data_IF_965933221199
#
_entry.id   IF_965933221199
#
_cell.length_a   1.000
_cell.length_b   1.000
_cell.length_c   1.000
_cell.angle_alpha   90.00
_cell.angle_beta   90.00
_cell.angle_gamma   90.00
#
_symmetry.space_group_name_H-M   'P 1'
#
loop_
_entity.id
_entity.type
_entity.pdbx_description
1 polymer ?
#
# COMPACT_ATOMS: atom_id res chain seq x y z
N UNK A 1 4.66 15.80 -6.34
CA UNK A 1 3.60 16.98 -6.22
C UNK A 1 2.07 16.06 -5.91
N UNK A 2 1.33 16.87 -5.43
CA UNK A 2 -0.42 16.24 -5.19
C UNK A 2 -1.22 17.31 -6.11
N UNK A 3 -1.80 16.80 -7.01
CA UNK A 3 -2.82 16.32 -7.86
C UNK A 3 -4.26 16.55 -7.24
N UNK A 4 -5.20 17.74 -7.30
CA UNK A 4 -6.19 18.15 -7.55
C UNK A 4 -6.91 18.38 -8.22
N UNK A 5 -8.16 18.15 -8.93
CA UNK A 5 -8.71 18.33 -10.07
C UNK A 5 -10.00 18.90 -9.95
N UNK A 6 -10.81 18.75 -8.40
CA UNK A 6 -11.82 19.63 -8.17
C UNK A 6 -13.12 18.10 -8.77
N UNK A 7 -14.42 18.50 -8.31
CA UNK A 7 -15.25 17.72 -9.34
C UNK A 7 -15.66 17.12 -10.25
N UNK A 8 -16.38 16.09 -10.36
CA UNK A 8 -16.94 16.05 -12.04
C UNK A 8 -15.94 14.81 -12.44
N UNK A 9 -16.85 14.67 -13.91
CA UNK A 9 -15.59 13.93 -14.88
C UNK A 9 -14.51 14.29 -16.04
N UNK A 10 -15.27 15.10 -16.52
CA UNK A 10 -14.35 16.21 -17.45
C UNK A 10 -13.05 16.39 -16.83
N UNK A 11 -12.64 16.57 -15.37
CA UNK A 11 -11.69 16.87 -14.91
C UNK A 11 -11.19 15.43 -14.20
N UNK A 12 -11.18 14.46 -14.10
CA UNK A 12 -10.71 13.00 -14.27
C UNK A 12 -10.53 12.46 -15.64
N UNK A 13 -11.22 12.83 -16.61
CA UNK A 13 -10.53 12.80 -17.91
C UNK A 13 -9.52 13.30 -17.71
N UNK A 14 -9.31 14.79 -17.96
CA UNK A 14 -8.54 15.87 -18.20
C UNK A 14 -7.01 14.90 -17.13
N UNK A 15 -7.09 14.39 -16.37
CA UNK A 15 -6.20 14.14 -15.33
C UNK A 15 -5.31 12.26 -16.31
N UNK A 16 -6.57 11.72 -16.28
CA UNK A 16 -6.27 10.60 -17.19
C UNK A 16 -5.67 10.72 -19.20
N UNK A 17 -5.87 12.05 -19.59
CA UNK A 17 -5.13 12.51 -21.05
C UNK A 17 -3.59 12.96 -20.23
N UNK A 18 -3.87 13.22 -19.38
CA UNK A 18 -2.17 14.04 -19.09
C UNK A 18 -0.90 12.86 -18.72
N UNK A 19 -2.04 12.35 -17.42
CA UNK A 19 -1.58 11.28 -16.63
C UNK A 19 -1.61 9.76 -16.43
N UNK A 20 -0.90 8.93 -16.74
CA UNK A 20 -1.36 7.44 -16.37
C UNK A 20 -1.63 7.30 -15.37
N UNK A 21 -2.38 6.87 -14.42
CA UNK A 21 -2.51 6.71 -13.08
C UNK A 21 -2.11 5.23 -12.81
N UNK A 22 -1.22 5.22 -11.66
CA UNK A 22 -1.68 3.69 -11.35
C UNK A 22 -1.40 3.19 -9.82
N UNK A 23 -2.62 2.90 -9.07
CA UNK A 23 -3.08 2.10 -7.51
C UNK A 23 -1.80 1.95 -7.38
N UNK A 24 -1.51 2.55 -6.06
CA UNK A 24 0.16 2.17 -5.42
C UNK A 24 -0.91 1.77 -3.93
N UNK A 25 -1.71 1.92 -2.99
CA UNK A 25 -2.53 1.58 -2.10
C UNK A 25 -3.20 1.62 -2.23
N UNK A 26 -4.52 0.89 -1.58
CA UNK A 26 -5.83 1.09 -0.79
C UNK A 26 -6.28 0.16 0.35
N UNK A 27 -6.57 1.68 1.03
CA UNK A 27 -6.54 1.49 2.49
C UNK A 27 -7.59 2.00 3.43
N UNK A 28 -7.43 1.90 4.52
CA UNK A 28 -8.69 2.94 5.49
C UNK A 28 -7.82 3.89 6.09
N UNK A 29 -8.80 5.38 6.24
CA UNK A 29 -7.97 6.47 6.89
C UNK A 29 -8.00 6.22 8.85
N UNK A 30 -6.86 6.13 9.52
CA UNK A 30 -7.10 6.02 11.04
C UNK A 30 -7.48 7.32 11.41
N UNK A 31 -8.25 7.31 12.67
CA UNK A 31 -8.67 8.11 13.54
C UNK A 31 -7.51 8.92 13.62
N UNK A 32 -7.52 10.18 13.54
CA UNK A 32 -6.97 11.04 14.27
C UNK A 32 -5.95 11.71 12.87
N UNK A 33 -6.09 10.80 11.83
CA UNK A 33 -5.81 11.43 10.19
C UNK A 33 -6.79 12.45 9.43
N UNK A 34 -5.53 13.36 8.61
CA UNK A 34 -6.59 14.11 8.06
C UNK A 34 -6.27 14.37 6.65
N UNK A 35 -6.99 13.33 5.75
CA UNK A 35 -6.50 13.53 3.86
C UNK A 35 -7.36 13.79 3.20
N UNK A 36 -7.05 14.42 1.94
CA UNK A 36 -8.39 15.27 0.90
C UNK A 36 -7.92 14.66 0.18
N UNK A 37 -9.17 13.92 -1.12
CA UNK A 37 -9.50 13.75 -2.28
C UNK A 37 -9.35 14.68 -3.29
N UNK A 38 -8.70 14.36 -4.71
CA UNK A 38 -8.11 14.96 -5.77
C UNK A 38 -9.69 15.96 -6.18
N UNK A 39 -10.71 15.64 -5.37
CA UNK A 39 -11.72 16.79 -5.93
C UNK A 39 -11.66 17.50 -5.24
N UNK A 40 -11.29 17.80 -4.01
CA UNK A 40 -10.72 18.40 -2.50
C UNK A 40 -11.99 18.02 -1.36
N UNK A 41 -12.84 17.15 -1.11
CA UNK A 41 -13.58 16.85 -0.46
C UNK A 41 -12.61 15.66 0.48
N UNK A 42 -12.63 15.90 1.93
CA UNK A 42 -12.03 15.38 2.86
C UNK A 42 -12.39 13.78 2.65
N UNK A 43 -11.27 13.04 3.04
CA UNK A 43 -11.09 11.72 3.10
C UNK A 43 -11.85 10.96 4.66
N UNK A 44 -13.25 10.45 4.65
CA UNK A 44 -13.80 9.95 6.02
C UNK A 44 -13.01 8.15 5.89
N UNK A 45 -12.98 7.67 5.54
CA UNK A 45 -13.09 5.87 5.10
C UNK A 45 -11.68 5.01 4.47
N UNK A 46 -12.00 4.51 3.70
CA UNK A 46 -11.50 3.82 2.36
C UNK A 46 -11.16 4.94 1.42
N UNK A 47 -9.43 4.87 0.69
CA UNK A 47 -8.92 5.31 -0.40
C UNK A 47 -7.96 4.66 -0.74
N UNK A 48 -7.72 5.16 -2.00
CA UNK A 48 -6.79 4.61 -3.04
C UNK A 48 -5.61 5.79 -2.80
N UNK A 49 -4.91 5.66 -2.82
CA UNK A 49 -3.16 6.32 -3.70
C UNK A 49 -3.08 5.97 -5.09
N UNK A 50 -3.05 7.24 -5.91
CA UNK A 50 -1.91 6.25 -6.91
C UNK A 50 -1.06 7.68 -7.04
N UNK A 51 -0.36 6.79 -8.03
CA UNK A 51 1.14 7.63 -8.78
C UNK A 51 0.49 7.62 -10.37
N UNK A 52 0.82 9.58 -10.47
CA UNK A 52 0.46 9.96 -11.67
C UNK A 52 2.17 10.43 -12.74
N UNK A 53 1.94 9.24 -13.15
CA UNK A 53 3.22 9.05 -14.14
C UNK A 53 2.54 9.89 -15.71
N UNK A 54 3.24 10.91 -16.04
CA UNK A 54 2.80 12.27 -16.78
C UNK A 54 3.31 10.98 -18.03
N UNK A 55 2.50 11.11 -19.37
CA UNK A 55 2.13 10.39 -20.57
C UNK A 55 3.06 11.46 -21.33
N UNK A 56 3.58 12.46 -21.33
CA UNK A 56 4.64 12.88 -22.52
C UNK A 56 6.00 12.85 -22.20
N UNK A 57 6.35 11.97 -21.13
CA UNK A 57 7.59 12.33 -20.31
C UNK A 57 7.60 10.57 -19.54
N UNK A 58 7.10 10.15 -19.33
CA UNK A 58 7.04 8.80 -18.87
C UNK A 58 7.45 8.76 -17.37
N UNK A 59 7.22 9.82 -16.62
CA UNK A 59 8.23 10.38 -14.95
C UNK A 59 6.82 10.08 -14.35
N UNK A 60 7.25 9.66 -13.05
CA UNK A 60 6.32 10.00 -12.40
C UNK A 60 6.20 10.79 -11.75
N UNK A 61 5.76 12.18 -11.58
CA UNK A 61 5.77 13.79 -11.12
C UNK A 61 5.26 14.02 -9.90
N UNK A 62 3.50 13.16 -9.69
CA UNK A 62 2.57 13.53 -8.80
C UNK A 62 1.79 12.06 -8.17
N UNK A 63 1.48 12.71 -7.34
CA UNK A 63 0.92 11.15 -6.24
C UNK A 63 -0.67 12.04 -6.83
N UNK A 64 -2.15 11.05 -6.30
CA UNK A 64 -3.33 11.14 -5.74
C UNK A 64 -4.15 10.68 -5.28
N UNK A 65 -5.30 11.27 -4.04
CA UNK A 65 -5.80 10.54 -3.42
C UNK A 65 -7.12 10.56 -3.68
N UNK A 66 -8.47 9.17 -3.55
CA UNK A 66 -9.20 9.10 -4.40
C UNK A 66 -10.36 8.29 -2.91
N UNK A 67 -11.30 8.65 -2.94
CA UNK A 67 -11.94 7.97 -2.10
C UNK A 67 -12.84 6.55 -2.98
N UNK A 68 -12.55 5.65 -2.02
CA UNK A 68 -13.14 4.03 -2.62
C UNK A 68 -14.45 4.24 -3.48
N UNK A 69 -15.34 4.32 -3.22
CA UNK A 69 -16.72 4.63 -3.95
C UNK A 69 -16.93 6.25 -4.51
N UNK A 70 -15.95 6.81 -4.64
CA UNK A 70 -16.22 7.89 -5.33
C UNK A 70 -15.55 8.19 -6.66
N UNK A 71 -14.25 9.32 -6.30
CA UNK A 71 -13.28 9.49 -7.42
C UNK A 71 -12.62 8.45 -7.87
N UNK A 72 -12.20 7.49 -6.79
CA UNK A 72 -11.41 5.99 -6.94
C UNK A 72 -11.94 5.25 -8.25
N UNK A 73 -13.63 5.13 -7.86
CA UNK A 73 -14.15 4.00 -8.79
C UNK A 73 -14.17 5.16 -9.97
N UNK A 74 -14.80 6.03 -9.89
CA UNK A 74 -14.94 6.98 -11.63
C UNK A 74 -13.39 7.02 -11.89
N UNK A 75 -12.33 6.75 -11.35
CA UNK A 75 -10.98 6.60 -12.29
C UNK A 75 -11.00 5.32 -12.73
N UNK A 76 -11.27 4.11 -12.09
CA UNK A 76 -11.18 2.92 -13.07
C UNK A 76 -12.17 2.90 -13.57
N UNK A 77 -13.35 3.25 -13.89
CA UNK A 77 -14.67 2.87 -15.05
C UNK A 77 -13.99 3.75 -16.14
N UNK A 78 -13.58 5.16 -16.00
CA UNK A 78 -13.03 6.11 -17.14
C UNK A 78 -11.79 5.26 -17.48
N UNK A 79 -10.73 4.70 -17.03
CA UNK A 79 -9.62 4.01 -17.62
C UNK A 79 -9.85 2.91 -18.28
N UNK A 80 -11.23 2.08 -18.18
CA UNK A 80 -11.92 1.00 -19.21
C UNK A 80 -12.04 1.98 -20.05
N UNK A 81 -13.07 3.04 -20.16
CA UNK A 81 -13.56 3.44 -21.10
C UNK A 81 -12.21 4.53 -22.07
N UNK A 82 -11.54 4.45 -21.73
CA UNK A 82 -10.45 5.29 -22.49
C UNK A 82 -9.62 4.64 -22.78
N UNK A 83 -9.05 2.96 -22.55
CA UNK A 83 -8.49 2.13 -22.34
C UNK A 83 -7.78 2.58 -24.34
N UNK A 84 -8.55 2.22 -24.98
CA UNK A 84 -8.27 2.28 -26.13
C UNK A 84 -7.95 3.28 -27.24
N UNK A 85 -8.61 4.56 -26.99
CA UNK A 85 -8.02 6.04 -27.14
C UNK A 85 -6.70 6.55 -26.54
N UNK A 86 -6.50 6.03 -25.29
CA UNK A 86 -5.02 6.14 -24.61
C UNK A 86 -3.88 5.13 -24.99
N UNK A 87 -4.09 4.34 -26.11
CA UNK A 87 -3.15 2.85 -25.63
C UNK A 87 -2.89 2.24 -24.71
N UNK A 88 -3.61 2.33 -23.56
CA UNK A 88 -3.19 1.75 -22.45
C UNK A 88 -3.69 0.70 -22.05
N UNK A 89 -3.38 -0.27 -21.12
CA UNK A 89 -4.28 -0.66 -20.30
C UNK A 89 -5.42 -0.16 -19.35
N UNK A 90 -6.61 -1.12 -18.90
CA UNK A 90 -7.61 -0.37 -17.67
C UNK A 90 -6.80 -0.68 -16.34
N UNK A 91 -6.95 0.24 -15.48
CA UNK A 91 -6.37 0.01 -14.39
C UNK A 91 -7.03 -1.09 -13.56
N UNK A 92 -5.73 -1.98 -12.83
CA UNK A 92 -7.06 -2.54 -11.77
C UNK A 92 -6.52 -2.11 -10.27
N UNK A 93 -7.71 -2.73 -9.50
CA UNK A 93 -8.00 -2.53 -8.29
C UNK A 93 -6.91 -2.93 -7.48
N UNK A 94 -6.51 -2.42 -6.66
CA UNK A 94 -5.35 -3.33 -5.61
C UNK A 94 -6.81 -4.06 -4.02
N UNK A 95 -6.34 -5.28 -3.83
CA UNK A 95 -6.92 -5.67 -2.88
C UNK A 95 -7.49 -4.82 -1.79
N UNK A 96 -7.69 -4.54 -0.86
CA UNK A 96 -8.34 -3.73 0.03
C UNK A 96 -7.51 -3.65 1.29
N UNK A 97 -6.60 -3.24 1.83
CA UNK A 97 -6.16 -3.77 3.21
C UNK A 97 -6.80 -3.12 4.37
N UNK A 98 -7.34 -3.28 5.20
CA UNK A 98 -7.69 -3.03 6.37
C UNK A 98 -7.21 -3.18 7.72
N UNK A 99 -6.54 -2.66 8.32
CA UNK A 99 -5.45 -3.09 9.85
C UNK A 99 -6.59 -2.90 11.35
N UNK A 100 -8.11 -2.40 10.94
CA UNK A 100 -8.98 -2.77 12.00
C UNK A 100 -9.88 -3.48 11.96
N UNK A 101 -9.88 -4.39 10.80
CA UNK A 101 -10.69 -5.92 10.43
C UNK A 101 -9.88 -6.86 10.09
N UNK A 102 -9.66 -7.94 11.05
CA UNK A 102 -9.19 -9.31 10.33
C UNK A 102 -10.01 -9.11 8.51
N UNK A 103 -8.89 -9.63 8.01
CA UNK A 103 -8.95 -10.48 7.03
C UNK A 103 -9.57 -11.81 6.58
N UNK A 104 -10.80 -12.25 6.13
CA UNK A 104 -11.31 -13.33 6.94
C UNK A 104 -10.04 -14.46 6.55
N UNK A 105 -9.77 -15.20 7.72
CA UNK A 105 -8.95 -16.18 8.10
C UNK A 105 -7.79 -16.68 7.15
N UNK A 106 -7.36 -16.22 6.02
CA UNK A 106 -6.45 -17.10 5.29
C UNK A 106 -5.08 -15.69 5.56
N UNK A 107 -5.07 -14.57 6.17
CA UNK A 107 -3.88 -13.94 6.41
C UNK A 107 -3.59 -13.58 7.96
N UNK A 108 -2.73 -13.75 8.57
CA UNK A 108 -1.51 -13.62 9.65
C UNK A 108 -1.87 -13.95 10.83
N UNK A 109 -2.67 -15.71 10.62
CA UNK A 109 -2.87 -16.55 11.77
C UNK A 109 -0.99 -17.46 11.43
N UNK A 110 0.01 -17.18 12.25
CA UNK A 110 0.83 -18.34 12.53
C UNK A 110 0.48 -19.50 13.60
N UNK A 111 -0.69 -19.98 13.36
CA UNK A 111 -0.91 -21.67 13.67
C UNK A 111 -0.23 -22.97 13.19
N UNK A 112 0.25 -23.47 14.43
CA UNK A 112 0.96 -24.91 13.81
C UNK A 112 -0.12 -25.60 12.91
N UNK A 113 -0.68 -25.76 11.87
CA UNK A 113 -1.40 -26.96 10.87
C UNK A 113 -0.77 -27.18 9.73
N UNK A 114 -0.77 -28.99 9.84
CA UNK A 114 0.23 -29.29 8.61
C UNK A 114 -1.33 -29.35 7.56
N UNK A 115 -1.41 -28.61 6.73
CA UNK A 115 -2.29 -28.78 5.30
C UNK A 115 -2.07 -28.09 4.02
N UNK A 116 -1.78 -29.07 3.49
CA UNK A 116 -1.50 -28.42 1.99
C UNK A 116 -3.00 -27.96 1.40
N UNK A 117 -3.20 -26.93 1.17
CA UNK A 117 -4.14 -25.93 0.55
C UNK A 117 -3.60 -24.91 -1.07
N UNK A 118 -3.22 -25.90 -1.60
CA UNK A 118 -3.06 -25.76 -3.18
C UNK A 118 -4.11 -24.82 -3.93
N UNK A 119 -4.51 -23.50 -3.33
CA UNK A 119 -5.45 -22.50 -4.30
C UNK A 119 -3.92 -21.75 -5.48
N UNK A 120 -4.32 -21.81 -6.62
CA UNK A 120 -3.71 -21.08 -7.80
C UNK A 120 -3.48 -19.75 -7.44
N UNK A 121 -2.11 -19.59 -7.22
CA UNK A 121 -1.36 -18.17 -7.33
C UNK A 121 -1.49 -17.49 -6.30
N UNK A 122 -1.01 -17.85 -5.47
CA UNK A 122 -1.38 -17.08 -3.58
C UNK A 122 0.46 -16.52 -3.51
N UNK A 123 -0.04 -15.27 -2.78
CA UNK A 123 1.41 -14.63 -2.75
C UNK A 123 2.30 -15.26 -1.37
N UNK A 124 3.64 -14.86 -1.67
CA UNK A 124 3.95 -15.70 -0.96
C UNK A 124 3.91 -14.64 0.78
N UNK A 125 4.14 -16.09 1.71
CA UNK A 125 4.05 -15.65 3.41
C UNK A 125 4.78 -14.66 3.60
N UNK A 126 5.98 -14.65 3.35
CA UNK A 126 6.93 -13.54 3.59
C UNK A 126 6.60 -12.10 2.98
N UNK A 127 6.13 -12.29 1.66
CA UNK A 127 5.44 -11.27 0.98
C UNK A 127 4.48 -10.20 1.52
N UNK A 128 3.53 -11.34 1.98
CA UNK A 128 2.70 -10.66 2.67
C UNK A 128 2.75 -9.90 3.88
N UNK A 129 3.65 -10.55 5.03
CA UNK A 129 4.18 -9.62 6.09
C UNK A 129 4.89 -7.89 5.54
N UNK A 130 6.03 -7.81 4.74
CA UNK A 130 6.43 -7.37 4.20
C UNK A 130 5.68 -6.22 3.58
N UNK A 131 4.19 -6.40 2.59
CA UNK A 131 3.45 -5.73 2.41
C UNK A 131 2.89 -5.03 3.40
N UNK A 132 2.78 -5.98 4.35
CA UNK A 132 1.66 -5.32 5.83
C UNK A 132 2.45 -4.46 6.37
N UNK A 133 3.72 -4.66 7.01
CA UNK A 133 4.74 -3.66 7.46
C UNK A 133 4.88 -2.64 6.64
N UNK A 134 5.22 -2.80 5.66
CA UNK A 134 5.25 -0.94 5.05
C UNK A 134 3.70 -0.40 4.77
N UNK A 135 2.46 -1.30 4.64
CA UNK A 135 1.24 -0.10 4.71
C UNK A 135 1.33 0.12 5.99
N UNK A 136 1.49 -0.36 7.35
CA UNK A 136 1.15 -0.15 8.99
C UNK A 136 2.37 1.21 9.35
N UNK A 137 3.52 1.27 8.34
CA UNK A 137 4.42 1.86 8.52
C UNK A 137 4.00 3.49 8.00
N UNK A 138 3.95 3.36 6.90
CA UNK A 138 3.12 4.81 6.51
C UNK A 138 1.77 5.17 7.03
N UNK A 139 1.33 4.24 7.40
CA UNK A 139 -0.26 4.59 7.95
C UNK A 139 0.43 5.32 9.47
N UNK A 140 1.26 4.60 10.55
CA UNK A 140 1.73 5.84 11.56
C UNK A 140 2.53 6.32 11.61
N UNK A 141 3.03 7.00 10.50
CA UNK A 141 3.68 8.14 10.09
C UNK A 141 3.35 9.38 9.54
N UNK A 142 1.37 9.10 9.09
CA UNK A 142 0.86 9.36 8.46
C UNK A 142 1.24 10.01 6.75
N UNK A 143 2.65 8.76 6.37
CA UNK A 143 3.19 8.91 5.21
C UNK A 143 2.76 8.72 4.19
N UNK A 144 2.87 8.86 2.81
CA UNK A 144 2.34 7.82 1.52
C UNK A 144 3.35 7.53 0.75
N UNK A 145 3.29 6.86 -0.10
CA UNK A 145 4.34 5.54 -0.81
C UNK A 145 4.55 7.01 -1.81
N UNK A 146 5.96 7.30 -1.89
CA UNK A 146 6.97 8.17 -2.37
C UNK A 146 7.09 7.29 -3.44
N UNK A 147 7.13 7.69 -4.90
CA UNK A 147 6.93 7.26 -6.49
C UNK A 147 8.65 6.94 -6.14
N UNK A 148 9.39 5.84 -6.61
CA UNK A 148 10.55 5.67 -6.85
C UNK A 148 10.96 5.20 -5.11
N UNK A 149 10.56 5.41 -4.37
CA UNK A 149 11.25 4.86 -3.06
C UNK A 149 11.65 3.70 -2.72
N UNK A 150 12.29 3.21 -1.61
CA UNK A 150 12.58 2.06 -1.40
C UNK A 150 10.74 0.89 -1.10
N UNK A 151 9.80 1.41 -0.58
CA UNK A 151 8.32 1.08 -0.40
C UNK A 151 7.87 0.48 -1.64
N UNK A 152 8.11 1.47 -2.26
CA UNK A 152 7.25 1.70 -3.85
C UNK A 152 7.78 0.38 -4.96
N UNK A 153 8.99 0.61 -4.78
CA UNK A 153 9.80 -0.36 -5.79
C UNK A 153 9.80 -1.99 -5.28
N UNK A 154 9.57 -1.93 -4.08
CA UNK A 154 9.47 -3.27 -3.13
C UNK A 154 7.92 -4.18 -3.71
N UNK A 155 6.45 -2.87 -3.54
CA UNK A 155 5.64 -3.00 -3.54
C UNK A 155 5.50 -3.86 -5.23
N UNK A 156 6.06 -2.74 -6.19
CA UNK A 156 5.99 -3.19 -7.38
C UNK A 156 6.15 -4.66 -7.47
N UNK A 157 7.60 -4.99 -7.10
CA UNK A 157 8.23 -6.14 -7.53
C UNK A 157 7.32 -7.44 -6.56
N UNK A 158 6.61 -7.25 -5.62
CA UNK A 158 5.85 -8.21 -4.64
C UNK A 158 5.08 -8.15 -5.99
N UNK A 159 3.83 -7.31 -6.13
CA UNK A 159 3.06 -7.03 -7.48
C UNK A 159 3.47 -8.17 -8.87
N UNK A 160 4.47 -7.85 -9.26
CA UNK A 160 5.06 -8.72 -10.41
C UNK A 160 5.33 -9.95 -9.98
N UNK A 161 6.02 -10.80 -8.99
CA UNK A 161 6.23 -11.61 -8.28
C UNK A 161 5.72 -12.21 -7.52
N UNK A 162 4.91 -12.35 -7.09
CA UNK A 162 4.00 -12.48 -5.98
C UNK A 162 4.31 -13.49 -5.00
N UNK A 163 4.27 -14.84 -6.23
CA UNK A 163 4.81 -16.30 -5.25
C UNK A 163 5.97 -16.09 -4.79
N UNK A 164 7.04 -15.56 -5.36
CA UNK A 164 8.46 -15.32 -5.16
C UNK A 164 8.87 -14.20 -4.03
N UNK A 165 9.36 -15.13 -2.81
CA UNK A 165 9.99 -14.26 -1.73
C UNK A 165 10.80 -13.68 -2.15
N UNK A 166 10.85 -11.75 -1.58
CA UNK A 166 12.29 -11.35 -0.88
C UNK A 166 13.37 -11.68 -0.59
N UNK A 167 14.70 -10.96 -0.92
CA UNK A 167 15.85 -11.78 -0.34
C UNK A 167 15.48 -11.08 0.84
N UNK A 168 16.70 -11.74 1.84
CA UNK A 168 16.35 -11.15 3.07
C UNK A 168 17.18 -10.08 3.49
N UNK A 169 18.11 -9.51 2.60
CA UNK A 169 18.70 -8.12 2.81
C UNK A 169 17.84 -7.41 2.34
N UNK A 170 16.69 -7.95 1.38
CA UNK A 170 15.37 -6.68 1.11
C UNK A 170 14.31 -6.32 2.66
N UNK A 171 14.31 -7.39 2.94
CA UNK A 171 13.77 -7.32 4.59
C UNK A 171 14.40 -6.74 5.48
N UNK A 172 15.79 -7.18 5.41
CA UNK A 172 17.09 -5.93 6.00
C UNK A 172 16.56 -4.41 5.70
N UNK A 173 16.33 -3.94 4.56
CA UNK A 173 16.41 -2.77 3.85
C UNK A 173 14.80 -2.17 4.31
N UNK A 174 13.70 -3.00 4.42
CA UNK A 174 12.55 -2.38 5.10
C UNK A 174 12.51 -2.22 6.82
N UNK A 175 13.06 -2.95 7.25
CA UNK A 175 13.84 -2.95 9.03
C UNK A 175 14.36 -1.82 9.12
N UNK A 176 15.60 -1.23 8.02
CA UNK A 176 16.29 0.11 8.51
C UNK A 176 15.40 0.97 7.83
N UNK A 177 14.63 0.68 7.40
CA UNK A 177 13.74 2.37 6.63
C UNK A 177 12.53 2.24 7.70
N UNK A 178 11.70 1.35 8.10
CA UNK A 178 11.38 1.45 9.60
C UNK A 178 11.97 2.49 10.74
N UNK A 179 13.18 1.53 11.15
CA UNK A 179 14.37 2.53 11.88
C UNK A 179 14.66 3.81 12.29
N UNK A 180 14.21 4.89 10.91
CA UNK A 180 14.35 6.10 10.47
C UNK A 180 13.32 6.79 11.30
N UNK A 181 12.07 6.08 11.53
CA UNK A 181 10.89 6.39 12.83
C UNK A 181 11.15 7.03 14.28
N UNK A 182 12.56 6.17 14.14
CA UNK A 182 13.20 6.12 15.83
C UNK A 182 12.60 4.73 16.76
N UNK A 183 11.89 4.44 16.44
CA UNK A 183 11.00 3.61 16.95
C UNK A 183 10.27 2.30 16.50
N UNK A 184 10.08 1.58 17.22
CA UNK A 184 9.48 -0.07 16.36
C UNK A 184 8.31 0.37 15.89
N UNK A 185 7.84 -0.44 14.67
CA UNK A 185 6.44 -0.80 14.18
C UNK A 185 5.46 -0.83 15.32
N UNK A 186 5.15 -1.72 16.20
CA UNK A 186 4.75 -2.02 17.03
C UNK A 186 4.60 -1.33 17.93
N UNK A 187 5.33 -0.30 18.44
CA UNK A 187 5.74 0.50 19.58
C UNK A 187 4.35 1.86 19.09
N UNK A 188 4.77 2.24 17.68
CA UNK A 188 4.20 2.94 16.67
C UNK A 188 2.73 2.45 17.13
N UNK A 189 2.46 1.59 16.37
CA UNK A 189 0.86 1.19 16.05
C UNK A 189 0.17 1.04 17.43
N UNK A 190 0.75 0.85 19.14
CA UNK A 190 0.34 0.93 20.40
C UNK A 190 0.35 2.31 20.88
N UNK A 191 0.74 3.38 20.05
CA UNK A 191 0.31 4.96 19.94
C UNK A 191 -0.92 5.60 19.25
N UNK A 192 -1.07 5.10 18.19
CA UNK A 192 -2.34 5.02 17.40
C UNK A 192 -3.82 4.01 17.94
N UNK A 193 -3.39 3.19 19.35
CA UNK A 193 -4.58 2.36 19.62
C UNK A 193 -5.54 3.33 20.76
N UNK A 194 -5.19 4.44 21.28
CA UNK A 194 -6.44 5.13 22.05
C UNK A 194 -6.97 5.53 21.10
N UNK A 195 -6.83 6.00 19.92
CA UNK A 195 -7.83 6.59 18.84
C UNK A 195 -8.36 5.52 18.21
N UNK A 196 -7.99 4.25 18.12
CA UNK A 196 -8.37 3.05 16.66
C UNK A 196 -8.46 2.16 18.10
N UNK A 197 -9.31 1.84 18.99
CA UNK A 197 -9.32 0.55 19.80
C UNK A 197 -9.35 -0.85 19.12
N UNK A 198 -9.79 -1.20 17.73
CA UNK A 198 -9.82 -1.86 17.27
C UNK A 198 -8.42 -2.21 16.32
N UNK A 199 -7.56 -1.52 16.12
CA UNK A 199 -6.16 -1.94 15.67
C UNK A 199 -5.69 -3.23 16.25
N UNK A 200 -5.67 -4.09 15.48
CA UNK A 200 -5.05 -5.31 15.60
C UNK A 200 -3.14 -5.21 16.20
N UNK A 201 -3.42 -6.34 16.86
CA UNK A 201 -1.61 -6.72 17.01
C UNK A 201 -1.00 -7.75 15.64
N UNK A 202 -0.20 -7.09 15.49
CA UNK A 202 0.61 -7.33 14.12
C UNK A 202 1.85 -7.92 14.44
N UNK A 203 2.19 -9.56 13.78
CA UNK A 203 3.58 -10.31 14.36
C UNK A 203 4.36 -10.59 12.65
N UNK A 204 5.45 -10.61 12.98
CA UNK A 204 6.39 -10.82 11.45
C UNK A 204 7.00 -11.77 11.04
N UNK A 205 6.94 -13.10 12.04
CA UNK A 205 7.67 -14.10 12.40
C UNK A 205 8.34 -14.18 11.01
N UNK A 206 8.32 -14.58 9.72
CA UNK A 206 8.94 -14.51 8.94
C UNK A 206 10.07 -13.68 8.32
N UNK A 207 9.66 -12.64 8.72
CA UNK A 207 10.77 -10.79 8.78
C UNK A 207 11.77 -10.51 9.52
N UNK A 208 11.37 -11.49 10.92
CA UNK A 208 12.36 -11.49 11.90
C UNK A 208 13.37 -12.70 11.60
N UNK A 209 12.58 -14.20 11.04
CA UNK A 209 13.68 -15.21 10.84
C UNK A 209 14.39 -14.61 9.58
N UNK A 210 14.29 -13.67 8.87
CA UNK A 210 15.05 -13.01 8.05
C UNK A 210 16.10 -12.22 8.36
N UNK A 211 15.54 -11.40 9.50
CA UNK A 211 16.85 -10.46 10.23
C UNK A 211 17.95 -11.43 11.35
N UNK A 212 17.66 -12.50 11.48
CA UNK A 212 18.32 -13.78 12.65
C UNK A 212 19.67 -14.39 11.91
N UNK A 213 19.27 -14.03 9.97
CA UNK A 213 20.40 -14.96 9.66
C UNK A 213 21.27 -13.67 9.04
N UNK A 214 21.38 -12.31 9.12
CA UNK A 214 22.63 -12.08 9.43
C UNK A 214 23.31 -11.90 10.24
N UNK A 215 24.84 -11.64 10.47
CA UNK A 215 25.71 -11.79 11.20
C UNK A 215 26.76 -10.15 11.73
N UNK A 216 26.65 -10.11 11.99
CA UNK A 216 25.49 -9.77 13.61
C UNK A 216 24.08 -9.77 13.06
N UNK A 217 23.34 -10.06 14.33
CA UNK A 217 22.08 -10.05 13.74
C UNK A 217 21.66 -8.45 13.78
N UNK A 218 20.77 -7.55 12.79
CA UNK A 218 20.51 -6.39 13.04
C UNK A 218 19.01 -6.33 14.16
N UNK A 219 19.20 -5.21 15.04
CA UNK A 219 18.16 -4.62 15.64
C UNK A 219 16.94 -4.79 14.91
N UNK A 220 16.02 -5.51 15.65
CA UNK A 220 14.69 -5.24 14.85
C UNK A 220 13.46 -4.60 15.02
N UNK A 221 12.94 -3.62 14.07
CA UNK A 221 11.98 -2.22 14.21
C UNK A 221 10.56 -2.98 14.19
N UNK A 222 10.55 -4.13 13.81
CA UNK A 222 9.23 -4.54 13.72
C UNK A 222 7.70 -4.62 14.65
#
# INVERSE_FOLDING_TARGET
MLITNGPGDDKKREILHQYRLTPVMHTRLLQGMALRCCCGRPLEDRYYQFDATERSTGKTVAILYAGDKGCAARFFDLSEELAAALSDKPMTPLPFFDPLQGEPEEAVSGGRGNGESHGRGGMHPLNKEVVCAINLTLMCWGAFIHPGSLFSKLLEQIRQLPDRPLYDWKVKAVNTAISKGCRRLSTMLDEKRPQNPKLRRFEFPLMEACLQRFEPPPESYL
#
